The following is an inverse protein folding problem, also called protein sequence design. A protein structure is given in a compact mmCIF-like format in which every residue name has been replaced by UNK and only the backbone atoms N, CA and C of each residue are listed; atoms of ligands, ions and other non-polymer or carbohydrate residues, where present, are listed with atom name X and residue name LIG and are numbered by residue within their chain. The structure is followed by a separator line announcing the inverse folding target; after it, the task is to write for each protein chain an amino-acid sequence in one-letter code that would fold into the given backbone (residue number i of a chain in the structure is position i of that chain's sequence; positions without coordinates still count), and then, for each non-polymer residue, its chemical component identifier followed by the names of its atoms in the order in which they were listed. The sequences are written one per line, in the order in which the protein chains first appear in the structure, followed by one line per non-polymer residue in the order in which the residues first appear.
data_IF_518247254022
#
_entry.id   IF_518247254022
#
_cell.length_a   1.000
_cell.length_b   1.000
_cell.length_c   1.000
_cell.angle_alpha   90.00
_cell.angle_beta   90.00
_cell.angle_gamma   90.00
#
_symmetry.space_group_name_H-M   'P 1'
#
loop_
_entity.id
_entity.type
_entity.pdbx_description
1 polymer ?
#
# COMPACT_ATOMS: atom_id res chain seq x y z
N UNK A 1 17.80 5.03 -18.27
CA UNK A 1 18.03 5.04 -19.41
C UNK A 1 16.48 5.71 -20.16
N UNK A 2 15.18 5.23 -19.17
CA UNK A 2 14.20 5.72 -19.35
C UNK A 2 13.76 6.89 -19.33
N UNK A 3 14.46 7.90 -18.37
CA UNK A 3 14.13 9.35 -17.93
C UNK A 3 14.85 9.79 -19.03
N UNK A 4 16.13 10.16 -19.72
CA UNK A 4 16.49 10.06 -20.90
C UNK A 4 15.67 9.93 -22.32
N UNK A 5 14.97 8.99 -22.69
CA UNK A 5 14.03 9.10 -23.42
C UNK A 5 12.77 9.72 -23.61
N UNK A 6 12.37 9.53 -22.18
CA UNK A 6 10.96 10.38 -21.80
C UNK A 6 11.47 12.29 -21.76
N UNK A 7 12.57 12.73 -21.45
CA UNK A 7 13.11 13.97 -21.69
C UNK A 7 13.08 14.95 -22.66
N UNK A 8 13.83 13.74 -23.81
CA UNK A 8 13.73 14.05 -25.18
C UNK A 8 12.85 14.24 -26.51
N UNK A 9 12.05 12.80 -26.21
CA UNK A 9 10.59 12.56 -26.88
C UNK A 9 9.48 13.49 -25.74
N UNK A 10 9.91 14.65 -24.79
CA UNK A 10 8.64 15.15 -24.20
C UNK A 10 6.86 13.83 -24.24
N UNK A 11 7.71 13.07 -24.00
CA UNK A 11 5.87 12.46 -23.96
C UNK A 11 4.97 12.49 -22.90
N UNK A 12 3.78 12.47 -23.07
CA UNK A 12 2.88 12.93 -22.19
C UNK A 12 2.39 11.73 -21.32
N UNK A 13 2.56 10.28 -21.54
CA UNK A 13 2.54 9.12 -21.02
C UNK A 13 3.52 8.23 -20.70
N UNK A 14 4.31 7.16 -20.26
CA UNK A 14 4.73 6.26 -19.98
C UNK A 14 4.07 4.99 -19.54
N UNK A 15 3.79 3.83 -20.28
CA UNK A 15 3.27 2.85 -20.21
C UNK A 15 3.96 1.79 -19.39
N UNK A 16 3.65 1.28 -18.33
CA UNK A 16 4.56 0.17 -17.33
C UNK A 16 3.48 -1.04 -17.96
N UNK A 17 3.90 -1.84 -18.69
CA UNK A 17 3.35 -3.34 -19.09
C UNK A 17 4.59 -4.22 -17.83
N UNK A 18 3.47 -4.51 -16.78
CA UNK A 18 4.29 -5.65 -15.66
C UNK A 18 3.44 -6.01 -14.89
N UNK A 19 4.44 -6.65 -13.85
CA UNK A 19 4.12 -6.57 -12.26
C UNK A 19 4.34 -5.41 -11.19
N UNK A 20 4.14 -5.89 -10.14
CA UNK A 20 4.49 -4.63 -9.20
C UNK A 20 5.49 -3.95 -9.18
N UNK A 21 6.73 -5.02 -9.17
CA UNK A 21 8.21 -4.53 -9.52
C UNK A 21 8.37 -3.57 -10.42
N UNK A 22 7.68 -3.90 -11.71
CA UNK A 22 7.93 -2.93 -13.01
C UNK A 22 6.83 -1.74 -13.17
N UNK A 23 5.84 -1.58 -12.09
CA UNK A 23 5.55 -0.46 -12.05
C UNK A 23 5.85 0.36 -11.20
N UNK A 24 6.16 -0.07 -10.05
CA UNK A 24 7.36 0.52 -9.24
C UNK A 24 8.64 1.60 -9.42
N UNK A 25 9.40 0.55 -10.14
CA UNK A 25 10.22 1.31 -10.93
C UNK A 25 10.29 2.36 -11.68
N UNK A 26 9.32 2.32 -12.75
CA UNK A 26 8.53 3.45 -13.82
C UNK A 26 8.02 4.52 -12.61
N UNK A 27 7.07 4.31 -11.85
CA UNK A 27 6.44 5.37 -11.19
C UNK A 27 7.86 6.34 -10.18
N UNK A 28 8.60 5.65 -9.40
CA UNK A 28 9.76 6.72 -9.48
C UNK A 28 10.40 7.07 -9.97
N UNK A 29 10.33 6.65 -11.19
CA UNK A 29 11.23 7.83 -11.99
C UNK A 29 10.34 8.54 -12.90
N UNK A 30 8.95 8.73 -12.63
CA UNK A 30 7.70 9.61 -13.22
C UNK A 30 7.54 10.42 -12.27
N UNK A 31 7.22 10.48 -10.45
CA UNK A 31 7.20 11.47 -9.84
C UNK A 31 7.48 12.69 -9.89
N UNK A 32 6.90 13.81 -9.16
CA UNK A 32 7.29 15.56 -9.86
C UNK A 32 7.28 15.66 -11.25
N UNK A 33 7.01 15.06 -11.86
CA UNK A 33 6.78 15.09 -13.23
C UNK A 33 5.91 15.45 -13.94
N UNK A 34 5.15 15.92 -15.42
CA UNK A 34 3.98 15.74 -15.48
C UNK A 34 4.19 14.91 -16.80
N UNK A 35 4.87 14.20 -16.63
CA UNK A 35 4.43 12.85 -17.46
C UNK A 35 3.38 11.93 -16.76
N UNK A 36 2.17 10.74 -17.36
CA UNK A 36 1.66 10.51 -16.71
C UNK A 36 2.17 9.06 -16.81
N UNK A 37 1.86 7.97 -15.53
CA UNK A 37 1.66 7.09 -15.70
C UNK A 37 0.49 6.27 -15.86
N UNK A 38 0.67 5.39 -17.10
CA UNK A 38 -0.11 4.17 -17.59
C UNK A 38 -0.01 2.54 -17.33
N UNK A 39 -0.85 1.94 -16.66
CA UNK A 39 -0.94 0.79 -16.40
C UNK A 39 -1.44 -0.03 -16.44
N UNK A 40 -0.71 -1.40 -17.47
CA UNK A 40 -1.03 -2.64 -18.18
C UNK A 40 -0.45 -3.71 -17.06
N UNK A 41 -1.18 -4.45 -16.21
CA UNK A 41 -1.34 -5.08 -14.62
C UNK A 41 -0.78 -6.25 -15.50
N UNK A 42 0.47 -6.90 -15.50
CA UNK A 42 0.60 -8.59 -15.83
C UNK A 42 1.41 -9.25 -14.75
N UNK A 43 1.23 -8.82 -13.62
CA UNK A 43 1.94 -9.48 -12.47
C UNK A 43 0.63 -10.42 -11.66
N UNK A 44 1.29 -10.88 -10.53
CA UNK A 44 0.18 -11.50 -9.18
C UNK A 44 -0.67 -10.79 -8.71
N UNK A 45 0.52 -9.79 -7.96
CA UNK A 45 -0.11 -8.82 -6.91
C UNK A 45 -1.52 -7.30 -7.45
N UNK A 46 -0.60 -6.99 -8.48
CA UNK A 46 -1.07 -5.98 -8.88
C UNK A 46 -1.34 -4.89 -8.12
N UNK A 47 -1.35 -5.00 -6.83
CA UNK A 47 -1.35 -3.99 -5.81
C UNK A 47 -2.38 -2.30 -6.16
N UNK A 48 -1.08 -1.77 -6.92
CA UNK A 48 -1.64 -0.03 -7.15
C UNK A 48 -2.81 -0.12 -8.20
N UNK A 49 -2.40 -1.05 -9.52
CA UNK A 49 -3.66 -1.19 -10.41
C UNK A 49 -4.93 -1.66 -9.84
N UNK A 50 -5.00 -2.88 -8.74
CA UNK A 50 -6.36 -2.91 -8.43
C UNK A 50 -6.70 -1.96 -7.41
N UNK A 51 -5.76 -0.68 -7.03
CA UNK A 51 -6.41 -0.17 -6.18
C UNK A 51 -7.36 0.93 -6.97
N UNK A 52 -6.36 1.59 -7.84
CA UNK A 52 -6.77 2.62 -8.64
C UNK A 52 -8.25 1.47 -9.65
N UNK A 53 -8.46 0.53 -9.62
CA UNK A 53 -9.49 0.15 -10.39
C UNK A 53 -9.36 -0.04 -12.04
N UNK A 54 -7.75 -0.22 -12.15
CA UNK A 54 -7.52 -0.44 -13.58
C UNK A 54 -7.65 -2.30 -13.89
N UNK A 55 -8.01 -2.27 -14.93
CA UNK A 55 -8.36 -3.41 -15.49
C UNK A 55 -7.56 -4.74 -15.19
N UNK A 56 -7.75 -6.02 -14.91
CA UNK A 56 -6.48 -6.77 -15.13
C UNK A 56 -6.37 -7.45 -16.22
N UNK A 57 -7.52 -7.28 -17.17
CA UNK A 57 -7.53 -7.57 -18.43
C UNK A 57 -6.81 -6.83 -19.55
N UNK A 58 -5.89 -7.14 -19.92
CA UNK A 58 -4.76 -6.18 -21.00
C UNK A 58 -6.03 -4.96 -21.63
N UNK A 59 -6.77 -5.79 -22.84
CA UNK A 59 -7.80 -5.22 -23.45
C UNK A 59 -8.15 -3.52 -23.38
N UNK A 60 -8.77 -4.50 -21.98
CA UNK A 60 -9.46 -3.12 -21.16
C UNK A 60 -8.66 -2.30 -20.62
N UNK A 61 -7.37 -2.85 -20.04
CA UNK A 61 -6.43 -1.74 -19.17
C UNK A 61 -5.82 -0.75 -20.39
N UNK A 62 -5.91 -1.05 -21.87
CA UNK A 62 -5.30 0.06 -23.03
C UNK A 62 -6.37 0.83 -23.12
N UNK A 63 -7.95 0.11 -23.40
CA UNK A 63 -8.61 1.50 -23.81
C UNK A 63 -8.96 2.25 -22.15
N UNK A 64 -8.47 1.79 -21.06
CA UNK A 64 -8.79 3.13 -20.10
C UNK A 64 -7.02 3.81 -20.21
N UNK A 65 -6.48 3.42 -20.94
CA UNK A 65 -4.86 4.40 -21.26
C UNK A 65 -5.47 5.51 -22.32
N UNK A 66 -6.44 4.92 -22.91
CA UNK A 66 -7.10 5.83 -24.16
C UNK A 66 -7.97 6.33 -23.76
N UNK A 67 -9.40 6.21 -22.98
CA UNK A 67 -10.39 7.34 -22.61
C UNK A 67 -10.26 7.52 -21.02
N UNK A 68 -9.29 7.25 -20.95
CA UNK A 68 -8.86 7.57 -18.88
C UNK A 68 -9.16 8.96 -18.73
N UNK A 69 -8.22 9.12 -17.58
CA UNK A 69 -8.41 10.54 -16.84
C UNK A 69 -7.08 10.54 -16.48
N UNK A 70 -6.33 11.90 -16.11
CA UNK A 70 -4.80 11.64 -15.59
C UNK A 70 -5.55 12.70 -14.28
N UNK A 71 -5.37 11.47 -13.34
CA UNK A 71 -5.43 11.80 -12.08
C UNK A 71 -4.11 11.92 -11.11
N UNK A 72 -3.49 12.89 -9.97
CA UNK A 72 -2.53 13.42 -9.72
C UNK A 72 -2.60 12.85 -8.10
N UNK A 73 -2.01 11.59 -7.83
CA UNK A 73 -2.10 10.77 -6.41
C UNK A 73 -0.72 11.74 -5.84
N UNK A 74 -1.18 11.07 -4.81
CA UNK A 74 0.03 10.52 -3.30
C UNK A 74 0.80 9.65 -3.32
N UNK A 75 2.06 9.73 -2.69
CA UNK A 75 3.00 8.35 -2.64
C UNK A 75 3.46 8.67 -1.05
N UNK A 76 4.07 7.28 -1.29
CA UNK A 76 4.90 7.61 0.02
C UNK A 76 6.49 7.38 0.35
N UNK A 77 6.64 7.78 1.13
CA UNK A 77 8.44 7.38 1.71
C UNK A 77 9.07 7.24 2.87
N UNK A 78 9.85 5.57 2.68
CA UNK A 78 10.30 5.52 3.73
C UNK A 78 11.71 5.66 3.55
N UNK A 79 12.18 6.41 4.99
CA UNK A 79 13.77 7.22 4.50
C UNK A 79 13.44 8.19 3.36
N UNK A 80 14.38 7.97 2.57
CA UNK A 80 14.46 8.16 1.52
C UNK A 80 14.00 7.28 0.24
N UNK A 81 13.25 6.35 0.43
CA UNK A 81 13.02 5.86 -0.43
C UNK A 81 11.27 5.68 -1.43
N UNK A 82 10.99 6.26 -2.05
CA UNK A 82 9.45 6.29 -2.29
C UNK A 82 8.76 4.85 -2.51
N UNK A 83 7.79 4.97 -2.57
CA UNK A 83 6.56 3.36 -2.20
C UNK A 83 5.50 4.23 -2.80
N UNK A 84 4.20 3.40 -3.44
CA UNK A 84 3.46 3.50 -3.75
C UNK A 84 1.93 2.82 -3.50
N UNK A 85 2.30 1.80 -2.56
CA UNK A 85 0.99 0.85 -2.14
C UNK A 85 1.30 0.99 -0.20
N UNK A 86 2.55 0.08 0.03
CA UNK A 86 2.44 0.10 1.51
C UNK A 86 3.81 0.12 1.69
N UNK A 87 4.61 0.19 2.90
CA UNK A 87 5.73 -0.26 3.49
C UNK A 87 5.32 -0.28 4.89
N UNK A 88 6.11 -1.40 5.71
CA UNK A 88 6.77 -1.76 6.85
C UNK A 88 7.32 -2.57 7.54
N UNK A 89 7.25 -2.98 8.49
CA UNK A 89 8.02 -3.39 9.57
C UNK A 89 7.69 -4.81 10.21
N UNK A 90 8.85 -5.26 10.84
CA UNK A 90 8.47 -6.90 11.42
C UNK A 90 7.91 -7.89 10.62
N UNK A 91 7.13 -8.71 10.94
CA UNK A 91 6.64 -9.62 10.01
C UNK A 91 6.18 -9.53 8.61
N UNK A 92 5.74 -8.05 8.61
CA UNK A 92 4.97 -7.05 7.47
C UNK A 92 6.33 -7.41 5.91
N UNK A 93 7.48 -7.14 6.03
CA UNK A 93 8.17 -7.49 5.51
C UNK A 93 8.11 -9.10 4.49
N UNK A 94 7.99 -9.80 5.38
CA UNK A 94 8.14 -11.08 4.90
C UNK A 94 7.05 -11.84 4.62
N UNK A 95 5.54 -11.00 4.79
CA UNK A 95 4.09 -11.18 4.75
C UNK A 95 4.30 -10.39 2.86
N UNK A 96 4.60 -9.22 2.78
CA UNK A 96 4.71 -8.80 1.80
C UNK A 96 5.20 -9.77 0.62
N UNK A 97 6.39 -9.85 0.59
CA UNK A 97 7.45 -11.02 0.13
C UNK A 97 6.20 -11.97 -0.70
N UNK A 98 6.32 -12.67 0.40
CA UNK A 98 4.68 -13.87 0.41
C UNK A 98 3.98 -13.51 -0.73
N UNK A 99 3.11 -12.88 -0.43
CA UNK A 99 2.35 -12.14 -1.20
C UNK A 99 2.68 -12.02 -2.81
N UNK A 100 3.82 -11.37 -3.00
CA UNK A 100 3.81 -11.16 -4.27
C UNK A 100 4.61 -12.25 -4.77
N UNK A 101 4.91 -13.38 -4.28
CA UNK A 101 5.14 -14.80 -4.90
C UNK A 101 4.05 -15.59 -4.95
N UNK A 102 2.74 -15.48 -4.67
CA UNK A 102 2.00 -16.52 -3.89
C UNK A 102 1.36 -16.85 -5.66
N UNK A 103 1.35 -16.27 -6.28
CA UNK A 103 0.44 -16.55 -7.86
C UNK A 103 -0.75 -16.72 -7.49
N UNK A 104 -1.60 -17.42 -8.27
CA UNK A 104 -2.94 -17.74 -8.70
C UNK A 104 -3.57 -19.25 -7.93
N UNK A 105 -2.44 -19.72 -7.18
CA UNK A 105 -2.86 -21.04 -6.59
C UNK A 105 -3.09 -20.60 -4.82
N UNK A 106 -4.93 -20.31 -4.64
CA UNK A 106 -4.83 -19.91 -3.42
C UNK A 106 -3.99 -19.36 -2.92
N UNK A 107 -4.62 -18.04 -2.48
CA UNK A 107 -3.77 -17.15 -1.67
C UNK A 107 -4.30 -17.02 -0.44
N UNK A 108 -5.17 -17.40 0.14
CA UNK A 108 -6.14 -17.83 1.52
C UNK A 108 -5.41 -18.83 2.18
N UNK A 109 -5.15 -20.19 1.83
CA UNK A 109 -4.69 -20.96 2.41
C UNK A 109 -3.33 -20.76 2.53
N UNK A 110 -2.63 -20.23 1.51
CA UNK A 110 -1.01 -20.07 1.51
C UNK A 110 -0.66 -19.09 2.62
N UNK A 111 -1.70 -17.33 2.57
CA UNK A 111 -1.79 -16.83 3.25
C UNK A 111 -1.78 -17.50 5.24
N UNK A 112 -3.00 -18.15 5.12
CA UNK A 112 -2.95 -19.30 6.67
C UNK A 112 -1.90 -19.94 7.13
N UNK A 113 -1.16 -20.69 6.43
CA UNK A 113 0.06 -21.04 6.07
C UNK A 113 1.07 -20.43 6.87
N UNK A 114 1.04 -19.57 6.55
CA UNK A 114 2.47 -17.94 6.29
C UNK A 114 2.00 -17.76 7.99
N UNK A 115 0.98 -17.37 8.47
CA UNK A 115 0.76 -16.78 9.35
C UNK A 115 0.84 -18.18 10.64
N UNK A 116 0.42 -19.24 10.28
CA UNK A 116 1.02 -20.16 11.41
C UNK A 116 2.21 -20.39 11.31
N UNK A 117 2.51 -20.31 10.20
CA UNK A 117 4.47 -20.59 10.43
C UNK A 117 4.97 -19.28 10.99
N UNK A 118 4.46 -18.54 11.23
CA UNK A 118 4.82 -16.83 11.67
C UNK A 118 4.52 -16.47 13.34
N UNK A 119 3.87 -17.57 14.11
CA UNK A 119 3.68 -17.47 14.98
C UNK A 119 5.06 -18.04 15.66
N UNK A 120 6.06 -18.78 15.44
CA UNK A 120 7.29 -18.42 15.83
C UNK A 120 8.40 -17.21 15.82
N UNK A 121 7.68 -16.22 15.14
CA UNK A 121 8.22 -14.95 14.74
C UNK A 121 8.21 -14.36 16.32
N UNK A 122 9.05 -13.46 16.85
CA UNK A 122 8.71 -13.09 18.20
C UNK A 122 8.50 -11.58 17.91
N UNK A 123 7.30 -11.14 18.30
CA UNK A 123 7.01 -9.74 18.02
C UNK A 123 7.82 -8.71 19.09
N UNK A 124 8.15 -7.47 18.08
CA UNK A 124 9.12 -6.55 18.83
C UNK A 124 7.83 -5.70 19.34
N UNK A 125 9.21 -4.99 20.29
CA UNK A 125 8.37 -3.49 20.89
C UNK A 125 9.23 -2.40 20.17
N UNK A 126 7.77 -1.52 19.25
CA UNK A 126 7.84 -0.56 18.42
C UNK A 126 7.55 0.87 19.63
N UNK A 127 8.68 2.25 19.04
CA UNK A 127 8.16 3.33 19.99
C UNK A 127 7.98 4.26 18.48
N UNK A 128 6.98 4.89 18.12
CA UNK A 128 5.68 5.44 17.08
C UNK A 128 5.84 6.94 17.47
N UNK A 129 6.25 7.94 16.78
CA UNK A 129 6.29 9.30 16.80
C UNK A 129 5.54 9.69 15.97
N UNK A 130 4.76 10.33 15.83
CA UNK A 130 3.60 11.28 15.15
C UNK A 130 3.74 12.46 15.61
N UNK A 131 2.19 13.02 14.59
CA UNK A 131 2.28 14.84 14.85
C UNK A 131 1.52 14.91 16.16
N UNK A 132 0.53 13.87 16.52
CA UNK A 132 -0.25 13.68 17.83
C UNK A 132 0.51 13.39 19.01
N UNK A 133 1.63 13.08 18.63
CA UNK A 133 2.70 12.31 20.32
C UNK A 133 3.06 10.80 19.90
N UNK A 134 3.91 10.29 20.89
CA UNK A 134 4.61 9.15 21.09
C UNK A 134 3.49 7.58 21.58
N UNK A 135 3.27 7.02 21.11
CA UNK A 135 2.80 5.77 21.22
C UNK A 135 3.76 4.19 21.27
N UNK A 136 3.50 3.21 22.19
CA UNK A 136 4.58 2.34 21.90
C UNK A 136 3.68 0.56 21.92
N UNK A 137 3.80 0.60 21.09
CA UNK A 137 3.05 -1.14 20.84
C UNK A 137 4.15 -2.11 20.34
N UNK A 138 3.70 -3.41 21.70
CA UNK A 138 4.37 -4.40 21.15
C UNK A 138 3.88 -5.33 19.95
N UNK A 139 4.28 -5.04 18.25
CA UNK A 139 3.48 -5.55 17.88
C UNK A 139 4.33 -6.70 16.79
N UNK A 140 3.24 -7.46 16.41
CA UNK A 140 4.01 -8.67 15.04
C UNK A 140 4.36 -7.79 13.57
N UNK A 141 3.30 -7.21 13.06
CA UNK A 141 3.98 -6.03 11.94
C UNK A 141 3.01 -4.73 12.53
N UNK A 142 3.94 -3.85 11.62
CA UNK A 142 3.44 -2.84 11.85
C UNK A 142 3.49 -2.53 10.06
N UNK A 143 2.30 -2.06 9.25
CA UNK A 143 2.27 -1.67 8.27
C UNK A 143 1.77 -0.14 7.66
N UNK A 144 2.06 0.80 6.57
CA UNK A 144 1.86 2.07 6.45
C UNK A 144 1.73 1.66 4.72
N UNK A 145 0.22 2.20 5.16
CA UNK A 145 -0.96 1.88 3.27
C UNK A 145 -0.68 4.21 3.20
N UNK A 146 -0.19 3.62 1.69
CA UNK A 146 -0.48 5.01 1.02
C UNK A 146 -1.98 4.55 -0.27
N UNK A 147 -1.28 3.03 -0.60
CA UNK A 147 -2.96 2.45 -1.18
C UNK A 147 -3.38 1.32 -0.20
N UNK A 148 -4.79 0.82 -0.16
CA UNK A 148 -5.49 -0.13 0.67
C UNK A 148 -5.71 -1.28 0.83
N UNK A 149 -3.82 -2.01 -0.01
CA UNK A 149 -3.62 -3.20 -0.18
C UNK A 149 -2.22 -3.86 -0.29
N UNK A 150 -1.50 -4.86 -0.35
CA UNK A 150 -0.32 -5.23 -0.44
C UNK A 150 -0.25 -5.83 -2.54
N UNK A 151 -1.55 -6.09 -2.49
CA UNK A 151 -2.35 -6.67 -3.89
C UNK A 151 -3.25 -8.22 -3.96
N UNK A 152 -3.24 -8.73 -5.25
CA UNK A 152 -3.97 -9.40 -4.83
C UNK A 152 -5.25 -9.75 -4.41
N UNK A 153 -5.90 -8.59 -3.75
CA UNK A 153 -6.88 -8.18 -2.83
C UNK A 153 -6.88 -8.43 -1.10
N UNK A 154 -5.73 -8.43 -0.99
CA UNK A 154 -5.05 -8.59 0.42
C UNK A 154 -5.37 -7.00 0.71
N UNK A 155 -6.00 -6.76 1.84
CA UNK A 155 -6.33 -5.43 1.98
C UNK A 155 -6.00 -4.89 3.61
N UNK A 156 -4.46 -4.64 3.75
CA UNK A 156 -3.86 -4.22 4.67
C UNK A 156 -4.51 -2.95 6.09
N UNK A 157 -4.80 -1.95 4.53
CA UNK A 157 -4.96 -0.79 4.90
C UNK A 157 -6.62 -0.33 3.82
N UNK A 158 -7.57 -0.91 4.62
CA UNK A 158 -8.70 -0.81 3.69
C UNK A 158 -9.72 0.27 3.44
N UNK A 159 -9.17 1.74 4.60
CA UNK A 159 -9.86 3.05 4.02
C UNK A 159 -8.16 3.78 3.55
N UNK A 160 -7.45 3.27 3.05
CA UNK A 160 -6.49 4.02 2.43
C UNK A 160 -6.97 5.02 1.14
N UNK A 161 -6.92 6.19 1.02
CA UNK A 161 -6.63 6.62 0.26
C UNK A 161 -5.64 7.32 -0.65
N UNK A 162 -5.72 7.43 -1.60
CA UNK A 162 -4.32 7.74 -2.62
C UNK A 162 -4.26 9.45 -2.71
N UNK A 163 -5.32 10.33 -2.38
CA UNK A 163 -5.44 11.78 -2.47
C UNK A 163 -5.77 12.23 -1.05
N UNK A 164 -5.41 11.76 -0.14
CA UNK A 164 -6.22 12.50 1.13
C UNK A 164 -4.41 12.94 1.94
N UNK A 165 -3.61 13.11 1.31
CA UNK A 165 -2.55 13.53 2.28
C UNK A 165 -2.21 12.73 3.81
N UNK A 166 -2.79 11.52 3.48
CA UNK A 166 -2.56 10.55 5.01
C UNK A 166 -1.80 9.22 4.38
N UNK A 167 -1.12 8.71 5.46
CA UNK A 167 -0.60 7.19 5.21
C UNK A 167 -1.53 6.74 6.28
N UNK A 168 -2.62 5.84 6.08
CA UNK A 168 -3.20 4.36 6.60
C UNK A 168 -2.17 3.19 7.63
N UNK A 169 -2.33 3.74 9.05
CA UNK A 169 -1.29 3.04 9.61
C UNK A 169 -2.30 2.03 10.29
N UNK A 170 -1.27 0.72 9.98
CA UNK A 170 -2.21 -0.81 10.95
C UNK A 170 -1.16 -1.18 11.48
N UNK A 171 -1.67 -1.53 12.90
CA UNK A 171 -0.61 -2.10 13.26
C UNK A 171 -1.04 -3.72 13.99
N UNK A 172 -0.39 -4.69 13.73
CA UNK A 172 -1.22 -6.54 13.93
C UNK A 172 -0.10 -6.83 15.59
N UNK A 173 -1.17 -6.23 16.30
CA UNK A 173 -0.93 -7.08 17.92
C UNK A 173 -0.66 -8.59 18.28
N UNK A 174 0.33 -8.72 18.86
CA UNK A 174 0.68 -10.26 19.29
C UNK A 174 -0.87 -11.10 19.22
N UNK A 175 -0.94 -12.28 18.38
CA UNK A 175 -2.08 -12.63 18.07
C UNK A 175 -1.55 -14.72 18.03
N UNK A 176 -2.84 -15.51 18.11
CA UNK A 176 -2.49 -16.79 18.47
C UNK A 176 -3.28 -17.41 17.31
N UNK A 177 -2.53 -18.81 17.23
CA UNK A 177 -3.75 -20.00 16.00
C UNK A 177 -5.34 -19.51 15.92
N UNK A 178 -5.88 -19.53 17.19
CA UNK A 178 -7.04 -19.08 17.12
C UNK A 178 -7.21 -17.90 16.29
N UNK A 179 -6.63 -17.08 16.01
CA UNK A 179 -6.86 -15.62 15.71
C UNK A 179 -6.41 -15.73 14.69
N UNK A 180 -5.88 -16.67 13.65
CA UNK A 180 -5.82 -17.12 12.39
C UNK A 180 -6.54 -16.44 11.17
N UNK A 181 -7.94 -17.45 11.30
CA UNK A 181 -8.95 -17.75 10.15
C UNK A 181 -9.69 -16.15 10.36
N UNK A 182 -9.87 -15.82 11.28
CA UNK A 182 -10.67 -14.19 11.22
C UNK A 182 -9.50 -13.52 10.40
N UNK A 183 -8.89 -13.40 10.88
CA UNK A 183 -7.67 -12.12 10.07
C UNK A 183 -7.50 -12.32 8.86
N UNK A 184 -6.82 -13.81 8.42
CA UNK A 184 -7.52 -13.99 6.85
C UNK A 184 -8.49 -13.47 6.02
N UNK A 185 -9.69 -13.91 6.99
CA UNK A 185 -11.06 -13.88 6.50
C UNK A 185 -10.83 -12.26 6.20
N UNK A 186 -10.84 -11.49 7.30
CA UNK A 186 -11.00 -10.16 7.16
C UNK A 186 -9.78 -9.59 6.34
N UNK A 187 -8.67 -9.49 6.02
CA UNK A 187 -7.55 -9.52 5.30
C UNK A 187 -8.20 -9.09 3.78
N UNK A 188 -9.13 -10.51 3.46
CA UNK A 188 -9.24 -10.27 1.59
C UNK A 188 -10.52 -9.76 1.51
N UNK A 189 -11.55 -9.36 3.26
CA UNK A 189 -12.89 -8.99 3.02
C UNK A 189 -13.12 -7.55 3.22
N UNK A 190 -11.74 -6.48 3.23
CA UNK A 190 -11.65 -4.84 3.68
C UNK A 190 -12.07 -4.94 4.92
N UNK A 191 -12.24 -5.85 5.73
CA UNK A 191 -12.69 -5.41 7.15
C UNK A 191 -11.67 -6.05 8.42
N UNK A 192 -10.28 -5.74 7.98
CA UNK A 192 -8.97 -6.18 8.96
C UNK A 192 -9.19 -5.16 9.76
N UNK A 193 -9.29 -3.59 9.63
CA UNK A 193 -9.44 -3.01 10.91
C UNK A 193 -10.42 -3.22 11.93
N UNK A 194 -11.86 -3.95 11.81
CA UNK A 194 -12.32 -4.62 13.16
C UNK A 194 -12.35 -5.67 13.66
N UNK A 195 -10.68 -6.29 13.41
CA UNK A 195 -10.33 -7.61 13.92
C UNK A 195 -9.95 -6.64 15.56
N UNK A 196 -9.85 -7.72 16.23
CA UNK A 196 -9.69 -6.77 17.92
C UNK A 196 -8.14 -7.06 18.06
N UNK A 197 -7.12 -7.49 16.81
CA UNK A 197 -5.96 -7.81 17.55
C UNK A 197 -5.36 -6.74 16.70
N UNK A 198 -6.15 -5.72 15.91
CA UNK A 198 -5.37 -4.43 14.89
C UNK A 198 -6.05 -3.33 15.59
N UNK A 199 -4.81 -2.70 14.86
CA UNK A 199 -4.63 -1.01 15.66
C UNK A 199 -4.68 0.06 14.69
N UNK A 200 -5.34 0.89 14.60
CA UNK A 200 -5.12 1.55 12.98
C UNK A 200 -5.20 2.70 13.80
N UNK A 201 -4.26 4.28 12.75
CA UNK A 201 -4.57 5.55 12.91
C UNK A 201 -4.19 5.86 11.73
N UNK A 202 -4.09 7.32 11.60
CA UNK A 202 -3.89 8.13 10.23
C UNK A 202 -2.77 9.11 10.11
N UNK A 203 -1.76 9.66 10.01
CA UNK A 203 -0.77 10.54 10.10
C UNK A 203 -0.23 10.58 8.55
N UNK A 204 0.57 12.20 8.68
CA UNK A 204 1.09 12.90 7.88
C UNK A 204 2.65 12.12 7.59
N UNK A 205 2.64 12.00 8.78
CA UNK A 205 4.73 11.88 9.26
C UNK A 205 4.47 10.32 10.60
N UNK A 206 5.28 9.36 9.85
CA UNK A 206 5.82 8.94 11.01
C UNK A 206 6.81 8.27 11.27
N UNK A 207 7.69 8.44 12.27
CA UNK A 207 9.00 8.19 13.15
C UNK A 207 8.84 6.61 13.41
N UNK A 208 9.62 5.62 13.41
CA UNK A 208 9.70 4.20 14.25
C UNK A 208 10.54 3.97 14.50
N UNK A 209 10.68 3.65 15.88
CA UNK A 209 11.86 3.54 17.10
C UNK A 209 11.84 2.30 17.11
N UNK A 210 12.71 1.27 16.92
CA UNK A 210 13.13 -0.19 16.89
C UNK A 210 14.38 -0.66 18.04
N UNK A 211 14.55 -1.07 18.63
CA UNK A 211 15.71 -1.57 19.81
C UNK A 211 17.06 -2.35 18.65
N UNK A 212 16.88 -2.78 17.88
CA UNK A 212 17.96 -3.32 16.91
C UNK A 212 17.32 -3.23 15.13
N UNK A 213 18.38 -2.76 14.34
CA UNK A 213 18.47 -3.03 12.66
C UNK A 213 17.69 -4.70 12.37
N UNK A 214 16.55 -4.14 11.15
CA UNK A 214 16.17 -5.38 10.98
C UNK A 214 15.45 -5.33 9.49
N UNK A 215 14.63 -6.12 9.08
CA UNK A 215 14.12 -5.80 7.57
C UNK A 215 12.72 -5.07 7.47
N UNK A 216 12.90 -4.28 6.53
CA UNK A 216 11.28 -3.32 6.06
C UNK A 216 10.96 -3.79 4.90
N UNK A 217 10.19 -3.66 4.34
CA UNK A 217 9.28 -3.88 2.82
C UNK A 217 9.20 -2.31 2.79
N UNK A 218 9.03 -2.03 0.75
CA UNK A 218 8.38 -1.05 0.64
C UNK A 218 7.77 -1.32 -0.86
N UNK A 219 6.75 -1.80 -1.04
CA UNK A 219 6.02 -2.55 -1.77
C UNK A 219 6.21 -3.99 -2.48
N UNK A 220 6.50 -4.54 -1.41
CA UNK A 220 7.39 -5.84 -1.86
C UNK A 220 8.77 -6.17 -1.95
N UNK A 221 9.66 -4.68 -2.03
CA UNK A 221 11.00 -5.06 -2.26
C UNK A 221 11.13 -4.82 -0.36
N UNK A 222 12.08 -5.97 -0.39
CA UNK A 222 12.85 -6.39 1.40
C UNK A 222 14.41 -5.15 1.19
N UNK A 223 14.50 -4.60 2.67
CA UNK A 223 15.67 -3.85 2.59
C UNK A 223 16.06 -4.06 4.02
N UNK A 224 17.14 -3.72 4.29
CA UNK A 224 17.75 -4.00 5.53
C UNK A 224 17.68 -2.19 6.27
N UNK A 225 17.08 -2.24 7.07
CA UNK A 225 17.10 -0.24 7.78
C UNK A 225 17.13 -0.39 9.37
N UNK A 226 18.49 0.36 10.06
CA UNK A 226 18.34 0.61 11.15
C UNK A 226 17.43 0.74 11.87
N UNK A 227 17.79 1.06 13.37
CA UNK A 227 16.74 1.45 14.32
C UNK A 227 15.57 2.58 14.12
N UNK A 228 16.30 3.37 13.72
CA UNK A 228 14.87 5.07 13.48
C UNK A 228 14.33 4.80 11.50
N UNK A 229 13.21 4.45 11.80
CA UNK A 229 12.79 4.38 10.26
C UNK A 229 11.62 5.98 10.57
N UNK A 230 12.43 6.82 9.28
CA UNK A 230 10.83 7.72 8.79
C UNK A 230 10.45 7.22 7.88
N UNK A 231 8.58 7.35 8.46
CA UNK A 231 8.23 7.36 7.05
C UNK A 231 6.74 8.48 6.78
N UNK A 232 6.92 8.82 5.44
CA UNK A 232 5.94 9.89 5.24
C UNK A 232 5.26 10.07 3.75
N UNK A 233 4.04 10.51 4.34
CA UNK A 233 3.34 11.00 2.83
C UNK A 233 4.09 12.19 2.22
N UNK A 234 3.85 12.26 0.82
CA UNK A 234 3.92 12.85 -0.62
C UNK A 234 2.98 13.70 -1.52
N UNK A 235 2.86 14.09 -1.31
CA UNK A 235 1.21 15.00 -1.43
C UNK A 235 1.68 15.27 -3.16
N UNK A 236 0.42 14.91 -4.26
CA UNK A 236 0.49 15.15 -5.27
C UNK A 236 1.67 14.89 -6.28
N UNK A 237 2.21 13.73 -5.76
CA UNK A 237 3.13 13.82 -6.29
C UNK A 237 3.73 13.03 -7.64
N UNK A 238 2.67 11.98 -8.12
CA UNK A 238 2.33 11.33 -9.13
C UNK A 238 1.32 11.08 -10.15
N UNK A 239 1.34 11.98 -11.54
CA UNK A 239 0.14 11.55 -12.38
C UNK A 239 0.19 10.18 -12.97
N UNK A 240 -1.34 10.15 -12.62
CA UNK A 240 -1.61 8.47 -13.06
C UNK A 240 -2.78 8.29 -14.18
N UNK A 241 -3.01 7.47 -15.47
CA UNK A 241 -4.26 7.29 -15.87
C UNK A 241 -5.08 6.25 -15.45
N UNK A 242 -6.19 6.90 -15.11
CA UNK A 242 -7.48 6.02 -14.38
C UNK A 242 -8.70 5.96 -14.99
N UNK A 243 -9.45 4.73 -14.43
CA UNK A 243 -11.18 5.35 -15.55
C UNK A 243 -11.43 5.97 -14.75
N UNK A 244 -12.40 6.81 -16.19
CA UNK A 244 -13.59 7.66 -16.07
C UNK A 244 -14.36 7.77 -14.47
N UNK A 245 -15.08 6.10 -14.39
CA UNK A 245 -15.82 6.18 -13.06
C UNK A 245 -15.22 5.87 -11.83
N UNK A 246 -14.08 6.26 -11.67
CA UNK A 246 -13.64 6.20 -10.88
C UNK A 246 -13.76 7.61 -10.05
N UNK A 247 -14.00 8.33 -10.39
CA UNK A 247 -14.49 9.78 -9.80
C UNK A 247 -15.98 9.71 -9.43
N UNK A 248 -16.85 8.49 -9.56
CA UNK A 248 -18.00 8.42 -8.71
C UNK A 248 -17.65 7.96 -7.73
N UNK A 249 -16.74 7.09 -7.05
CA UNK A 249 -16.29 7.03 -5.87
C UNK A 249 -15.60 7.92 -5.10
N UNK A 250 -15.24 8.90 -5.65
CA UNK A 250 -14.77 10.37 -4.88
C UNK A 250 -15.72 11.19 -4.12
N UNK A 251 -16.92 11.67 -4.93
CA UNK A 251 -17.80 11.97 -4.49
C UNK A 251 -18.87 11.41 -3.16
N UNK A 252 -18.95 10.33 -3.63
CA UNK A 252 -19.46 9.35 -2.22
C UNK A 252 -18.43 9.39 -1.44
N UNK A 253 -17.20 9.28 -1.07
CA UNK A 253 -16.42 9.52 -0.08
C UNK A 253 -16.84 10.78 1.05
N UNK A 254 -17.20 11.97 0.16
CA UNK A 254 -17.52 13.21 0.54
C UNK A 254 -18.60 12.83 1.39
N UNK A 255 -19.27 12.73 0.47
CA UNK A 255 -20.86 12.25 0.82
C UNK A 255 -21.00 11.77 2.20
N UNK A 256 -19.89 10.49 2.70
CA UNK A 256 -19.54 8.80 3.31
C UNK A 256 -18.93 9.96 4.70
N UNK A 257 -18.27 10.61 4.20
CA UNK A 257 -17.59 11.76 5.41
C UNK A 257 -18.38 12.44 5.90
N UNK A 258 -19.27 13.55 5.16
CA UNK A 258 -20.17 14.23 5.92
C UNK A 258 -21.39 13.42 6.62
N UNK A 259 -21.93 12.23 6.32
CA UNK A 259 -22.42 11.41 7.06
C UNK A 259 -22.25 10.74 7.92
N UNK A 260 -20.86 10.30 8.51
CA UNK A 260 -20.12 10.16 9.69
C UNK A 260 -20.10 11.30 10.64
N UNK A 261 -19.71 12.32 9.76
CA UNK A 261 -19.55 13.91 10.79
C UNK A 261 -20.90 14.03 11.45
N UNK A 262 -21.89 13.92 10.85
CA UNK A 262 -23.53 14.12 10.77
C UNK A 262 -24.26 13.30 11.93
N UNK A 263 -23.55 11.82 11.91
CA UNK A 263 -24.13 10.68 12.81
C UNK A 263 -23.57 11.06 14.27
N UNK A 264 -22.38 11.65 14.55
CA UNK A 264 -22.14 12.36 15.76
C UNK A 264 -22.37 13.08 16.30
N UNK A 265 -23.28 13.76 16.24
CA UNK A 265 -24.37 14.95 16.98
C UNK A 265 -25.55 13.49 17.28
#
# INVERSE_FOLDING_TARGET
RQMCIRDRENVHAVVAIGGDGTINEIARSLVHTKTALGIIPCGSGNGLARHLQISMEPKKAIEIINEGIIDVIDYGKINEVPFFCTCGVGFDAFVSLKFAKAGRRGPLTYLEKTLLESLKYQPETYELETEDGTLKYKAFLIACGNASQYGNNAYIAPQAMLTDGLLDVTILEPFTVLDVPSLSFQLFNKTIDQNSRIKTFRCQTLRIHRTKPGVVHFDGDPMMMGENIDVKVIKEGLQVIIPRYAEKDSSNVLQRAQDYINGLK
#
